data_IF_374837676333
#
_entry.id   IF_374837676333
#
_cell.length_a   1.000
_cell.length_b   1.000
_cell.length_c   1.000
_cell.angle_alpha   90.00
_cell.angle_beta   90.00
_cell.angle_gamma   90.00
#
_symmetry.space_group_name_H-M   'P 1'
#
loop_
_entity.id
_entity.type
_entity.pdbx_description
1 polymer ?
#
# COMPACT_ATOMS: atom_id res chain seq x y z
N UNK A 1 -7.10 -27.88 10.57
CA UNK A 1 -6.73 -26.15 10.97
C UNK A 1 -5.75 -26.05 9.88
N UNK A 2 -6.31 -25.40 8.82
CA UNK A 2 -5.29 -25.01 7.56
C UNK A 2 -5.21 -23.60 7.33
N UNK A 3 -3.55 -23.29 7.47
CA UNK A 3 -3.05 -22.40 7.88
C UNK A 3 -3.27 -21.21 6.80
N UNK A 4 -4.00 -20.26 7.65
CA UNK A 4 -4.41 -19.05 7.39
C UNK A 4 -3.44 -17.64 7.16
N UNK A 5 -1.99 -18.23 7.42
CA UNK A 5 -1.25 -17.55 7.64
C UNK A 5 -0.41 -17.25 6.45
N UNK A 6 -0.01 -17.83 5.19
CA UNK A 6 -0.03 -17.30 4.15
C UNK A 6 -0.78 -16.20 3.30
N UNK A 7 -2.27 -16.51 3.50
CA UNK A 7 -3.37 -16.22 2.81
C UNK A 7 -3.40 -14.20 3.58
N UNK A 8 -2.80 -13.77 4.38
CA UNK A 8 -2.51 -13.32 5.00
C UNK A 8 -1.56 -12.20 4.39
N UNK A 9 -0.22 -12.90 4.21
CA UNK A 9 0.68 -12.43 3.65
C UNK A 9 1.21 -11.68 2.02
N UNK A 10 -0.05 -13.02 1.75
CA UNK A 10 -0.27 -12.85 0.65
C UNK A 10 -1.52 -11.20 0.35
N UNK A 11 -2.26 -11.28 0.93
CA UNK A 11 -3.32 -10.11 0.96
C UNK A 11 -2.68 -8.91 1.33
N UNK A 12 -1.49 -9.10 2.25
CA UNK A 12 -0.90 -7.35 2.70
C UNK A 12 0.11 -6.87 1.40
N UNK A 13 0.38 -8.21 0.40
CA UNK A 13 1.94 -7.90 -0.72
C UNK A 13 0.78 -7.32 -1.82
N UNK A 14 -0.29 -7.50 -1.86
CA UNK A 14 -1.19 -7.17 -3.11
C UNK A 14 -1.78 -5.75 -2.83
N UNK A 15 -2.23 -5.43 -1.34
CA UNK A 15 -2.07 -4.16 -0.60
C UNK A 15 -1.28 -3.03 -0.97
N UNK A 16 -0.06 -3.72 -1.26
CA UNK A 16 1.24 -2.59 -1.43
C UNK A 16 1.13 -3.01 -2.90
N UNK A 17 1.27 -3.69 -3.82
CA UNK A 17 1.36 -3.39 -5.10
C UNK A 17 -0.15 -2.32 -5.74
N UNK A 18 -0.98 -2.39 -5.05
CA UNK A 18 -2.02 -1.43 -5.42
C UNK A 18 -1.48 -0.11 -5.08
N UNK A 19 -1.27 0.27 -3.92
CA UNK A 19 0.34 1.42 -3.53
C UNK A 19 1.22 1.28 -4.66
N UNK A 20 1.41 0.40 -5.21
CA UNK A 20 2.92 0.86 -6.14
C UNK A 20 2.25 1.43 -7.82
N UNK A 21 0.84 0.69 -7.89
CA UNK A 21 -0.20 1.64 -9.32
C UNK A 21 -0.58 2.77 -9.46
N UNK A 22 -0.98 3.39 -7.90
CA UNK A 22 -1.34 4.41 -7.86
C UNK A 22 -0.30 5.92 -7.79
N UNK A 23 0.87 4.94 -7.10
CA UNK A 23 1.87 6.29 -6.97
C UNK A 23 2.66 6.56 -8.35
N UNK A 24 2.74 4.99 -9.18
CA UNK A 24 3.78 5.51 -10.43
C UNK A 24 3.28 5.94 -11.39
N UNK A 25 1.54 6.05 -11.37
CA UNK A 25 0.53 6.92 -11.99
C UNK A 25 1.12 8.63 -12.23
N UNK A 26 2.17 8.54 -10.86
CA UNK A 26 2.17 10.15 -11.20
C UNK A 26 3.71 10.45 -10.58
N UNK A 27 4.69 9.59 -10.07
CA UNK A 27 5.67 9.68 -9.63
C UNK A 27 6.65 8.29 -9.60
N UNK A 28 7.00 7.79 -10.78
CA UNK A 28 7.91 6.51 -10.81
C UNK A 28 9.13 6.06 -9.77
N UNK A 29 9.96 6.60 -9.43
CA UNK A 29 10.80 6.99 -8.43
C UNK A 29 10.43 6.54 -6.89
N UNK A 30 8.96 6.98 -6.68
CA UNK A 30 8.87 6.91 -5.08
C UNK A 30 8.07 5.24 -5.37
N UNK A 31 7.64 5.23 -6.75
CA UNK A 31 7.11 3.54 -6.71
C UNK A 31 7.78 2.47 -6.64
N UNK A 32 8.73 2.56 -7.33
CA UNK A 32 10.30 2.11 -7.36
C UNK A 32 10.76 1.82 -5.89
N UNK A 33 10.91 2.75 -5.25
CA UNK A 33 11.14 2.27 -3.69
C UNK A 33 10.20 1.64 -3.13
N UNK A 34 8.88 1.58 -2.90
CA UNK A 34 8.10 0.79 -2.37
C UNK A 34 7.93 -0.56 -3.28
N UNK A 35 8.06 -0.98 -4.40
CA UNK A 35 8.76 -1.72 -4.83
C UNK A 35 10.01 -2.94 -4.30
N UNK A 36 11.12 -1.94 -4.30
CA UNK A 36 12.60 -2.42 -3.66
C UNK A 36 11.74 -2.88 -2.33
N UNK A 37 11.49 -2.23 -1.74
CA UNK A 37 10.90 -2.44 -0.25
C UNK A 37 10.53 -3.76 -0.11
N UNK A 38 9.44 -4.22 -1.12
CA UNK A 38 8.30 -5.09 -0.88
C UNK A 38 9.23 -6.91 -1.44
N UNK A 39 10.23 -6.05 -2.32
CA UNK A 39 11.15 -7.56 -3.46
C UNK A 39 11.98 -7.85 -2.00
N UNK A 40 12.60 -7.13 -1.03
CA UNK A 40 13.27 -7.13 -0.21
C UNK A 40 12.44 -8.43 1.26
N UNK A 41 11.45 -8.42 0.87
CA UNK A 41 10.42 -9.51 1.58
C UNK A 41 10.10 -8.49 3.23
N UNK A 42 10.38 -7.41 2.78
CA UNK A 42 9.95 -6.12 4.39
C UNK A 42 8.75 -5.71 4.23
N UNK A 43 7.51 -6.85 4.50
CA UNK A 43 6.19 -6.32 3.43
C UNK A 43 5.86 -5.46 4.78
N UNK A 44 5.98 -5.06 6.29
CA UNK A 44 5.40 -4.12 6.63
C UNK A 44 5.91 -2.49 6.48
N UNK A 45 7.27 -2.69 5.78
CA UNK A 45 8.25 -1.21 5.42
C UNK A 45 7.62 -1.17 4.41
N UNK A 46 7.54 -2.32 3.22
CA UNK A 46 6.64 -1.53 2.02
C UNK A 46 5.35 -1.36 2.23
N UNK A 47 4.59 -1.60 2.87
CA UNK A 47 3.30 -0.54 3.16
C UNK A 47 3.45 0.30 3.97
N UNK A 48 4.31 0.87 5.03
CA UNK A 48 4.61 2.28 5.43
C UNK A 48 4.98 3.29 4.19
N UNK A 49 5.97 2.86 3.46
CA UNK A 49 6.54 3.39 2.26
C UNK A 49 5.54 3.93 1.56
N UNK A 50 4.50 2.66 1.46
CA UNK A 50 3.79 3.02 0.13
C UNK A 50 2.38 3.69 0.79
N UNK A 51 2.10 3.71 1.99
CA UNK A 51 1.16 4.87 2.75
C UNK A 51 1.71 6.33 2.62
N UNK A 52 2.76 6.63 2.76
CA UNK A 52 3.24 7.57 2.83
C UNK A 52 3.50 8.16 1.81
N UNK A 53 3.84 7.46 0.27
CA UNK A 53 4.48 8.21 -0.25
C UNK A 53 3.09 8.42 -1.45
N UNK A 54 1.60 7.86 -1.19
CA UNK A 54 0.48 7.75 -1.86
C UNK A 54 -0.41 9.11 -1.09
N UNK A 55 0.30 9.29 0.25
CA UNK A 55 -0.37 10.87 0.26
C UNK A 55 0.74 11.64 0.22
N UNK A 56 1.94 11.86 0.00
CA UNK A 56 2.92 12.68 -1.17
C UNK A 56 1.87 12.83 -2.20
N UNK A 57 1.98 11.66 -2.79
CA UNK A 57 1.27 12.15 -4.75
C UNK A 57 0.08 12.84 -4.24
N UNK A 58 -0.51 12.32 -3.59
CA UNK A 58 -2.27 12.89 -3.14
C UNK A 58 -2.17 14.53 -3.30
N UNK A 59 -1.32 14.64 -2.08
CA UNK A 59 -0.77 16.09 -1.76
C UNK A 59 -0.12 16.93 -3.21
N UNK A 60 0.42 16.59 -3.85
CA UNK A 60 1.13 17.40 -5.16
C UNK A 60 -0.05 17.24 -6.47
N UNK A 61 -1.02 16.35 -6.13
CA UNK A 61 -2.27 16.52 -7.27
C UNK A 61 -3.19 16.59 -6.61
N UNK A 62 -3.57 17.87 -5.36
CA UNK A 62 -4.56 17.73 -4.74
C UNK A 62 -5.21 19.32 -6.03
N UNK A 63 -4.77 20.04 -6.57
CA UNK A 63 -5.75 21.20 -7.29
C UNK A 63 -6.07 20.23 -8.60
N UNK A 64 -5.79 18.70 -9.37
CA UNK A 64 -5.90 18.07 -10.44
C UNK A 64 -6.74 16.75 -10.31
N UNK A 65 -6.23 16.25 -9.15
CA UNK A 65 -6.85 15.19 -8.95
C UNK A 65 -7.55 14.43 -7.98
N UNK A 66 -8.87 13.54 -7.85
CA UNK A 66 -9.27 13.76 -6.86
C UNK A 66 -8.41 12.27 -5.66
N UNK A 67 -8.43 12.76 -4.47
CA UNK A 67 -8.07 12.24 -3.16
C UNK A 67 -8.96 10.50 -3.03
N UNK A 68 -9.98 10.05 -3.64
CA UNK A 68 -10.48 9.65 -3.29
C UNK A 68 -10.19 8.00 -3.14
N UNK A 69 -9.03 7.82 -4.30
CA UNK A 69 -8.23 6.42 -4.73
C UNK A 69 -7.40 6.37 -3.12
N UNK A 70 -6.87 7.65 -2.88
CA UNK A 70 -5.87 7.29 -2.06
C UNK A 70 -6.46 7.11 -0.69
N UNK A 71 -7.38 7.60 -0.33
CA UNK A 71 -8.44 7.46 0.67
C UNK A 71 -8.94 6.19 1.11
N UNK A 72 -9.06 5.50 0.11
CA UNK A 72 -10.04 4.08 -0.15
C UNK A 72 -8.89 3.43 -0.10
N UNK A 73 -7.62 3.38 -0.28
CA UNK A 73 -6.85 2.49 -0.19
C UNK A 73 -6.34 2.43 1.34
N UNK A 74 -6.15 3.70 1.65
CA UNK A 74 -6.06 3.77 3.20
C UNK A 74 -6.99 3.14 3.91
N UNK A 75 -8.34 3.00 3.91
CA UNK A 75 -9.30 2.86 4.63
C UNK A 75 -9.11 0.89 4.32
N UNK A 76 -9.20 0.50 2.53
CA UNK A 76 -8.79 -0.72 3.15
C UNK A 76 -7.72 -1.66 3.47
N UNK A 77 -6.41 -0.68 3.93
CA UNK A 77 -5.25 -1.11 4.35
C UNK A 77 -5.73 -1.14 6.01
N UNK A 78 -6.62 -0.23 6.50
CA UNK A 78 -6.82 0.08 8.23
C UNK A 78 -8.00 -1.25 8.38
N UNK A 79 -8.44 -1.75 7.38
CA UNK A 79 -9.74 -2.71 7.75
C UNK A 79 -8.61 -3.89 7.80
N UNK A 80 -7.70 -4.45 6.46
CA UNK A 80 -7.22 -5.54 6.60
C UNK A 80 -5.92 -5.47 7.76
N UNK A 81 -5.85 -4.63 8.27
CA UNK A 81 -4.27 -4.69 9.71
C UNK A 81 -5.35 -5.24 10.93
N UNK A 82 -6.43 -4.82 11.17
CA UNK A 82 -7.82 -4.97 12.23
C UNK A 82 -8.32 -6.62 11.68
N UNK A 83 -7.99 -7.01 11.21
CA UNK A 83 -8.15 -8.21 10.69
C UNK A 83 -6.95 -9.33 11.14
N UNK A 84 -5.89 -8.78 10.46
CA UNK A 84 -4.36 -9.64 11.31
C UNK A 84 -4.50 -9.18 12.81
N UNK A 85 -4.75 -8.41 13.12
CA UNK A 85 -4.56 -7.75 14.94
C UNK A 85 -5.14 -9.18 15.94
N UNK A 86 -6.26 -9.11 15.11
CA UNK A 86 -7.55 -10.33 15.94
C UNK A 86 -7.17 -11.56 15.86
N UNK A 87 -6.37 -12.78 14.84
CA UNK A 87 -6.44 -13.83 14.46
C UNK A 87 -5.22 -14.51 15.68
#
# INVERSE_FOLDING_TARGET
>A
MTNNYNDSTSSLAELVREYVRLIDRINHEHAADVLRDLDSGELMIALGTGIFYAREVALMCRPICSLRPVENLIQKTAMRLRHTAIS
#
